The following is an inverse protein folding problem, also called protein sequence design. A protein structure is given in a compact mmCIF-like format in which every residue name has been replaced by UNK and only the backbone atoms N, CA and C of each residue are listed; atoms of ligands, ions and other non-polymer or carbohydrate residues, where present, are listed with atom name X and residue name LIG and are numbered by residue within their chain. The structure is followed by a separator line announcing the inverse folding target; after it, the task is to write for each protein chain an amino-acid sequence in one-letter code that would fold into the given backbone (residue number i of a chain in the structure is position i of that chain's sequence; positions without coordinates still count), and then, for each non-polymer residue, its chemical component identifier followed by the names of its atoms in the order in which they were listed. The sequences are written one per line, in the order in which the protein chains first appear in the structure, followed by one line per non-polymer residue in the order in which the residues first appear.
data_IF_945957436235
#
_entry.id   IF_945957436235
#
_cell.length_a   1.000
_cell.length_b   1.000
_cell.length_c   1.000
_cell.angle_alpha   90.00
_cell.angle_beta   90.00
_cell.angle_gamma   90.00
#
_symmetry.space_group_name_H-M   'P 1'
#
loop_
_entity.id
_entity.type
_entity.pdbx_description
1 polymer ?
#
# COMPACT_ATOMS: atom_id res chain seq x y z
N UNK A 1 12.84 -24.18 -61.41
CA UNK A 1 12.37 -23.09 -59.58
C UNK A 1 11.53 -24.44 -58.90
N UNK A 2 12.13 -24.72 -57.94
CA UNK A 2 11.11 -25.20 -56.96
C UNK A 2 11.38 -24.04 -55.72
N UNK A 3 10.08 -23.32 -55.33
CA UNK A 3 9.55 -22.08 -54.40
C UNK A 3 9.47 -23.32 -53.16
N UNK A 4 10.54 -22.66 -52.03
CA UNK A 4 11.13 -23.75 -50.92
C UNK A 4 9.74 -22.62 -50.36
N UNK A 5 8.66 -22.79 -49.68
CA UNK A 5 7.87 -22.11 -48.68
C UNK A 5 8.37 -22.43 -47.30
N UNK A 6 9.36 -21.22 -46.53
CA UNK A 6 9.45 -21.01 -45.28
C UNK A 6 8.58 -20.60 -44.47
N UNK A 7 7.85 -21.59 -43.62
CA UNK A 7 6.71 -21.63 -42.74
C UNK A 7 8.15 -21.30 -41.40
N UNK A 8 7.39 -19.77 -41.19
CA UNK A 8 7.77 -19.58 -39.92
C UNK A 8 7.12 -20.30 -38.64
N UNK A 9 7.37 -21.04 -38.01
CA UNK A 9 6.54 -21.67 -36.58
C UNK A 9 6.92 -20.71 -35.86
N UNK A 10 6.28 -19.79 -35.49
CA UNK A 10 6.20 -19.00 -34.49
C UNK A 10 6.02 -19.77 -32.77
N UNK A 11 7.06 -19.95 -32.62
CA UNK A 11 6.91 -20.88 -30.99
C UNK A 11 6.21 -20.06 -30.37
N UNK A 12 4.51 -19.96 -30.00
CA UNK A 12 4.38 -19.08 -28.97
C UNK A 12 4.49 -19.97 -27.65
N UNK A 13 5.55 -19.36 -26.90
CA UNK A 13 6.17 -19.78 -25.37
C UNK A 13 4.75 -19.60 -24.41
N UNK A 14 3.35 -20.65 -24.74
CA UNK A 14 2.52 -20.46 -23.06
C UNK A 14 3.25 -20.88 -22.22
N UNK A 15 3.73 -19.70 -21.73
CA UNK A 15 3.71 -19.95 -20.04
C UNK A 15 2.03 -20.14 -19.49
N UNK A 16 2.28 -21.18 -18.66
CA UNK A 16 0.63 -21.09 -17.94
C UNK A 16 0.70 -20.63 -16.75
N UNK A 17 -0.63 -19.69 -16.63
CA UNK A 17 -1.09 -18.91 -15.99
C UNK A 17 -0.91 -19.49 -14.72
N UNK A 18 -0.45 -18.69 -13.76
CA UNK A 18 -0.33 -18.97 -12.20
C UNK A 18 -1.43 -18.92 -11.69
N UNK A 19 -1.30 -20.54 -11.09
CA UNK A 19 -2.62 -20.77 -10.43
C UNK A 19 -2.74 -20.76 -8.82
N UNK A 20 -3.65 -20.92 -7.80
CA UNK A 20 -3.99 -21.10 -6.76
C UNK A 20 -2.65 -22.03 -6.06
N UNK A 21 -2.81 -23.38 -6.54
CA UNK A 21 -2.38 -24.38 -6.24
C UNK A 21 -0.65 -24.12 -6.74
N UNK A 22 -0.27 -23.03 -7.08
CA UNK A 22 1.15 -23.37 -7.63
C UNK A 22 1.74 -22.00 -5.86
N UNK A 23 1.07 -21.71 -5.41
CA UNK A 23 1.37 -21.09 -4.35
C UNK A 23 1.17 -22.29 -3.19
N UNK A 24 2.46 -22.20 -2.50
CA UNK A 24 3.04 -23.67 -1.69
C UNK A 24 2.71 -22.48 -0.28
N UNK A 25 2.08 -23.37 0.97
CA UNK A 25 2.27 -22.36 2.15
C UNK A 25 2.37 -23.28 3.37
N UNK A 26 3.40 -22.78 3.97
CA UNK A 26 3.55 -23.19 5.38
C UNK A 26 3.84 -22.25 6.96
N UNK A 27 3.79 -22.60 7.79
CA UNK A 27 4.03 -21.92 8.99
C UNK A 27 5.07 -22.54 9.90
N UNK A 28 6.07 -21.60 10.53
CA UNK A 28 6.69 -22.08 11.61
C UNK A 28 6.16 -22.38 12.73
N UNK A 29 6.62 -22.69 13.72
CA UNK A 29 6.27 -23.65 15.11
C UNK A 29 5.91 -22.02 16.34
N UNK A 30 6.81 -20.88 15.68
CA UNK A 30 6.92 -19.56 16.65
C UNK A 30 5.41 -18.69 15.91
N UNK A 31 5.00 -19.33 14.33
CA UNK A 31 3.49 -18.76 13.72
C UNK A 31 3.73 -17.69 12.26
N UNK A 32 5.37 -17.93 12.07
CA UNK A 32 5.86 -17.23 10.75
C UNK A 32 5.18 -17.59 10.15
N UNK A 33 4.08 -17.49 9.15
CA UNK A 33 3.60 -17.45 7.67
C UNK A 33 4.22 -17.83 6.65
N UNK A 34 4.58 -18.53 5.74
CA UNK A 34 5.13 -18.31 4.72
C UNK A 34 4.29 -18.94 3.20
N UNK A 35 4.60 -17.99 2.59
CA UNK A 35 3.78 -18.19 0.92
C UNK A 35 5.48 -18.24 -0.03
N UNK A 36 5.14 -19.36 -1.19
CA UNK A 36 6.12 -19.76 -1.73
C UNK A 36 5.68 -20.04 -3.15
N UNK A 37 5.98 -18.99 -4.18
CA UNK A 37 5.92 -19.30 -5.61
C UNK A 37 7.11 -19.46 -6.29
N UNK A 38 6.99 -20.70 -6.98
CA UNK A 38 8.52 -21.52 -7.64
C UNK A 38 8.03 -20.91 -8.77
N UNK A 39 8.92 -19.95 -9.14
CA UNK A 39 9.11 -19.38 -11.06
C UNK A 39 10.26 -18.88 -11.46
N UNK A 40 10.93 -19.75 -12.18
CA UNK A 40 11.95 -20.00 -12.92
C UNK A 40 12.17 -19.14 -14.28
N UNK A 41 11.21 -17.78 -14.44
CA UNK A 41 11.60 -17.50 -15.40
C UNK A 41 12.72 -16.44 -15.69
N UNK A 42 13.52 -15.84 -14.57
CA UNK A 42 14.67 -15.40 -14.17
C UNK A 42 15.31 -15.66 -12.95
N UNK A 43 16.87 -16.13 -13.13
CA UNK A 43 17.63 -16.57 -12.32
C UNK A 43 17.52 -15.44 -10.34
N UNK A 44 16.28 -14.82 -10.34
CA UNK A 44 16.39 -14.18 -9.35
C UNK A 44 14.91 -14.28 -8.31
N UNK A 45 14.73 -14.02 -7.19
CA UNK A 45 14.10 -14.00 -6.40
C UNK A 45 13.76 -12.72 -5.74
N UNK A 46 12.12 -12.74 -5.39
CA UNK A 46 11.83 -11.40 -4.79
C UNK A 46 11.06 -11.90 -3.23
N UNK A 47 11.68 -11.74 -2.22
CA UNK A 47 11.02 -11.60 -0.98
C UNK A 47 10.32 -10.50 -0.25
N UNK A 48 8.96 -10.74 0.30
CA UNK A 48 8.39 -9.63 1.09
C UNK A 48 8.17 -9.92 2.55
N UNK A 49 8.60 -9.09 3.51
CA UNK A 49 7.97 -9.38 4.86
C UNK A 49 6.73 -8.20 5.22
N UNK A 50 5.81 -8.57 5.52
CA UNK A 50 4.47 -7.81 5.94
C UNK A 50 4.51 -7.80 7.16
N UNK A 51 4.56 -7.42 8.10
CA UNK A 51 4.04 -6.82 9.58
C UNK A 51 3.12 -6.32 9.26
N UNK A 52 2.24 -7.01 10.27
CA UNK A 52 1.03 -6.53 10.61
C UNK A 52 0.65 -5.18 11.28
N UNK A 53 1.63 -4.52 11.13
CA UNK A 53 1.34 -3.06 11.94
C UNK A 53 1.92 -1.74 11.16
N UNK A 54 0.70 -0.82 11.32
CA UNK A 54 0.98 0.55 10.77
C UNK A 54 1.22 1.43 12.03
N UNK A 55 0.53 2.72 11.22
CA UNK A 55 -0.10 4.12 12.16
C UNK A 55 -0.94 3.99 13.01
N UNK A 56 -2.10 3.45 12.64
CA UNK A 56 -3.20 2.57 13.00
C UNK A 56 -3.29 2.02 14.46
N UNK A 57 -1.93 1.37 14.30
CA UNK A 57 -1.28 0.44 15.98
C UNK A 57 -0.78 1.48 17.20
N UNK A 58 -0.75 2.35 16.36
CA UNK A 58 -0.15 3.45 17.41
C UNK A 58 -0.88 4.48 18.37
N UNK A 59 -0.53 4.90 19.89
CA UNK A 59 -1.32 5.82 20.56
C UNK A 59 -0.67 7.30 20.68
N UNK A 60 -1.39 8.37 21.28
CA UNK A 60 -1.70 9.63 21.45
C UNK A 60 -0.27 9.85 22.11
N UNK A 61 0.93 10.25 21.94
CA UNK A 61 2.47 10.29 22.62
C UNK A 61 3.21 9.54 22.10
N UNK A 62 2.89 8.81 21.19
CA UNK A 62 3.74 7.37 20.57
C UNK A 62 3.79 8.07 18.55
N UNK A 63 3.09 9.12 18.44
CA UNK A 63 2.48 8.35 16.67
C UNK A 63 3.75 8.57 16.06
N UNK A 64 3.79 8.16 14.76
CA UNK A 64 5.10 8.04 13.94
C UNK A 64 6.25 6.83 14.25
N UNK A 65 5.80 6.04 15.39
CA UNK A 65 6.83 5.14 15.73
C UNK A 65 6.83 4.13 14.76
N UNK A 66 5.72 3.58 14.05
CA UNK A 66 5.73 2.68 12.98
C UNK A 66 6.76 2.84 11.36
N UNK A 67 6.45 4.61 11.47
CA UNK A 67 7.53 4.96 10.80
C UNK A 67 8.95 4.61 10.85
N UNK A 68 9.23 4.88 12.02
CA UNK A 68 10.78 5.11 12.56
C UNK A 68 11.17 3.79 12.77
N UNK A 69 10.52 2.41 12.52
CA UNK A 69 10.57 1.21 12.76
C UNK A 69 11.19 0.90 11.54
N UNK A 70 10.54 1.52 10.35
CA UNK A 70 10.83 1.31 8.71
C UNK A 70 12.63 1.83 8.64
N UNK A 71 12.79 2.94 8.87
CA UNK A 71 14.18 3.56 9.04
C UNK A 71 15.42 2.68 10.17
N UNK A 72 14.73 2.22 11.20
CA UNK A 72 15.50 1.62 12.03
C UNK A 72 16.26 0.53 11.84
N UNK A 73 14.99 -0.66 10.78
CA UNK A 73 15.75 -1.61 10.55
C UNK A 73 16.51 -1.38 9.15
N UNK A 74 16.79 -0.47 8.93
CA UNK A 74 18.49 -0.37 7.92
C UNK A 74 19.46 -0.14 9.06
N UNK A 75 19.50 0.23 10.57
CA UNK A 75 20.66 0.85 10.95
C UNK A 75 21.25 -0.45 11.44
N UNK A 76 20.64 -1.63 11.74
CA UNK A 76 21.49 -2.60 12.35
C UNK A 76 20.67 -3.64 13.27
N UNK A 77 21.28 -4.53 13.08
CA UNK A 77 21.05 -5.68 14.37
C UNK A 77 22.47 -6.60 15.36
N UNK A 78 21.93 -7.25 15.96
CA UNK A 78 23.26 -8.01 16.66
C UNK A 78 24.69 -8.54 15.70
N UNK A 79 24.10 -9.04 14.63
CA UNK A 79 24.91 -9.62 13.69
C UNK A 79 25.69 -8.61 12.42
N UNK A 80 24.87 -7.81 11.85
CA UNK A 80 24.92 -6.79 11.01
C UNK A 80 24.67 -5.43 11.24
N UNK A 81 25.90 -4.84 11.73
CA UNK A 81 25.78 -3.41 12.50
C UNK A 81 24.96 -2.16 11.46
N UNK A 82 25.15 -0.86 11.77
CA UNK A 82 24.59 -0.18 11.12
C UNK A 82 25.34 0.17 9.21
N UNK A 83 24.49 0.22 8.46
CA UNK A 83 25.04 0.33 6.93
C UNK A 83 25.83 -1.16 7.02
N UNK A 84 25.65 -2.24 8.00
CA UNK A 84 26.21 -3.48 7.17
C UNK A 84 24.97 -4.66 6.34
N UNK A 85 23.91 -3.95 6.68
CA UNK A 85 22.73 -4.91 6.12
C UNK A 85 23.15 -4.23 4.81
N UNK A 86 22.67 -3.54 4.29
CA UNK A 86 22.90 -2.82 2.83
C UNK A 86 24.30 -2.89 1.96
N UNK A 87 25.32 -2.93 2.67
CA UNK A 87 26.69 -3.44 1.90
C UNK A 87 26.70 -4.98 1.57
N UNK A 88 26.16 -5.53 2.92
CA UNK A 88 26.00 -7.18 2.13
C UNK A 88 24.94 -7.27 1.20
N UNK A 89 23.84 -7.15 1.25
CA UNK A 89 22.81 -6.91 0.26
C UNK A 89 23.50 -6.45 -1.16
N UNK A 90 23.87 -5.65 -1.41
CA UNK A 90 24.22 -5.17 -2.60
C UNK A 90 25.91 -5.97 -2.63
N UNK A 91 26.54 -6.30 -2.30
CA UNK A 91 27.49 -7.28 -2.31
C UNK A 91 27.17 -8.28 -2.91
N UNK A 92 26.01 -8.85 -2.61
CA UNK A 92 25.59 -10.27 -2.93
C UNK A 92 24.48 -9.61 -3.95
N UNK A 93 24.81 -8.77 -4.83
CA UNK A 93 23.39 -8.43 -6.02
C UNK A 93 22.32 -8.09 -5.72
N UNK A 94 22.18 -7.80 -4.72
CA UNK A 94 20.15 -7.47 -4.18
C UNK A 94 20.16 -6.57 -3.96
N UNK A 95 19.22 -6.12 -3.91
CA UNK A 95 18.15 -4.56 -3.50
C UNK A 95 17.33 -5.13 -2.48
N UNK A 96 17.01 -4.01 -1.72
CA UNK A 96 16.11 -3.95 -0.73
C UNK A 96 15.16 -2.50 -0.95
N UNK A 97 14.10 -2.35 -0.13
CA UNK A 97 12.98 -1.14 0.11
C UNK A 97 12.14 -1.90 1.39
N UNK A 98 11.47 -0.45 2.04
CA UNK A 98 10.62 -0.70 2.64
C UNK A 98 9.52 0.73 2.24
N UNK A 99 8.14 0.19 3.37
CA UNK A 99 7.07 1.41 3.20
C UNK A 99 6.46 1.03 4.39
N UNK A 100 5.82 2.16 4.81
CA UNK A 100 5.10 2.15 6.18
C UNK A 100 3.47 2.69 5.66
N UNK A 101 2.59 2.46 6.01
CA UNK A 101 0.87 2.58 5.83
C UNK A 101 0.61 3.01 7.14
N UNK A 102 -0.91 3.20 7.43
CA UNK A 102 -1.49 3.02 8.22
C UNK A 102 -1.54 1.62 8.64
N UNK A 103 -1.82 0.79 7.64
CA UNK A 103 -1.71 -0.55 8.35
C UNK A 103 -0.74 -1.75 8.48
N UNK A 104 0.37 -1.62 7.69
CA UNK A 104 1.31 -2.58 7.41
C UNK A 104 2.83 -1.74 7.16
N UNK A 105 3.66 -2.44 7.73
CA UNK A 105 5.07 -1.91 7.31
C UNK A 105 5.31 -3.14 6.53
N UNK A 106 6.22 -2.84 5.33
CA UNK A 106 6.62 -3.52 4.69
C UNK A 106 8.03 -3.65 4.17
N UNK A 107 8.95 -4.92 3.97
CA UNK A 107 9.99 -4.89 3.63
C UNK A 107 10.28 -5.48 2.41
N UNK A 108 11.01 -5.34 1.24
CA UNK A 108 11.39 -5.98 0.22
C UNK A 108 12.29 -6.41 -0.39
N UNK A 109 12.49 -7.52 -0.41
CA UNK A 109 14.12 -7.67 -0.88
C UNK A 109 14.11 -8.58 -2.30
N UNK A 110 14.83 -7.83 -3.43
CA UNK A 110 15.22 -8.15 -5.18
C UNK A 110 16.58 -8.76 -4.65
N UNK A 111 16.58 -10.13 -5.56
CA UNK A 111 18.48 -10.88 -5.45
C UNK A 111 18.14 -11.83 -6.77
N UNK A 112 19.81 -12.21 -6.38
CA UNK A 112 19.58 -13.51 -7.61
C UNK A 112 19.62 -14.69 -6.49
N UNK A 113 19.16 -16.15 -7.41
CA UNK A 113 18.91 -17.05 -6.50
C UNK A 113 20.14 -17.63 -5.56
N UNK A 114 21.48 -17.11 -5.58
CA UNK A 114 22.50 -18.02 -5.13
C UNK A 114 22.58 -17.25 -3.78
N UNK A 115 22.09 -15.96 -3.83
CA UNK A 115 21.73 -15.03 -2.70
C UNK A 115 20.52 -15.36 -1.15
N UNK A 116 19.58 -16.54 -1.70
CA UNK A 116 18.89 -16.85 -1.07
C UNK A 116 18.84 -17.03 0.88
N UNK A 117 20.20 -17.82 0.79
CA UNK A 117 20.57 -18.15 2.61
C UNK A 117 21.30 -17.17 2.68
N UNK A 118 21.87 -15.66 2.23
CA UNK A 118 21.89 -14.72 2.80
C UNK A 118 21.12 -14.04 3.58
N UNK A 119 20.18 -13.77 2.37
CA UNK A 119 19.09 -12.74 2.71
C UNK A 119 18.06 -13.27 3.85
N UNK A 120 17.95 -14.45 4.19
CA UNK A 120 17.53 -15.14 5.46
C UNK A 120 18.29 -14.60 6.51
N UNK A 121 19.58 -14.88 6.46
CA UNK A 121 20.28 -14.34 7.49
C UNK A 121 20.26 -13.30 7.75
N UNK A 122 20.45 -12.00 6.61
CA UNK A 122 20.08 -10.54 7.00
C UNK A 122 19.03 -10.18 7.30
N UNK A 123 17.74 -10.93 7.02
CA UNK A 123 16.23 -10.64 7.59
C UNK A 123 15.92 -10.79 9.51
N UNK A 124 16.78 -12.74 9.28
CA UNK A 124 16.33 -13.01 10.64
C UNK A 124 16.95 -12.36 11.46
N UNK A 125 18.39 -11.50 11.66
CA UNK A 125 19.35 -10.67 12.21
C UNK A 125 18.53 -9.71 12.57
N UNK A 126 17.30 -8.24 12.03
CA UNK A 126 17.25 -7.61 12.08
C UNK A 126 16.02 -7.71 12.77
N UNK A 127 15.18 -8.63 12.31
CA UNK A 127 14.01 -9.70 12.89
C UNK A 127 13.96 -9.53 14.58
N UNK A 128 14.90 -10.44 14.96
CA UNK A 128 15.32 -11.10 16.22
C UNK A 128 16.23 -10.24 17.21
N UNK A 129 17.35 -9.37 16.23
CA UNK A 129 18.14 -8.78 17.20
C UNK A 129 17.97 -6.99 16.76
N UNK A 130 17.16 -6.31 16.52
CA UNK A 130 17.27 -5.24 16.18
C UNK A 130 18.37 -4.00 17.23
N UNK A 131 19.02 -3.55 16.76
CA UNK A 131 19.78 -2.57 17.69
C UNK A 131 19.56 -1.54 18.45
N UNK A 132 19.16 -1.26 19.20
CA UNK A 132 18.64 0.22 20.34
C UNK A 132 20.16 0.71 20.60
N UNK A 133 20.70 1.59 19.54
CA UNK A 133 21.91 2.50 20.19
C UNK A 133 21.10 3.95 20.11
N UNK A 134 21.06 3.98 21.16
CA UNK A 134 20.74 5.41 21.46
C UNK A 134 21.19 6.64 20.93
N UNK A 135 22.68 6.56 20.47
CA UNK A 135 23.05 7.51 19.15
C UNK A 135 22.10 7.02 17.75
N UNK A 136 21.62 6.01 17.04
CA UNK A 136 21.59 5.52 16.03
C UNK A 136 20.03 6.35 16.21
N UNK A 137 19.54 6.33 17.38
CA UNK A 137 17.61 6.52 17.45
C UNK A 137 17.79 8.14 17.70
N UNK A 138 18.83 8.78 18.01
CA UNK A 138 18.72 10.23 17.83
C UNK A 138 19.34 10.55 16.70
N UNK A 139 19.94 10.28 15.70
CA UNK A 139 20.02 10.48 14.42
C UNK A 139 18.89 10.33 13.64
N UNK A 140 18.19 9.21 13.40
CA UNK A 140 16.79 8.81 12.61
C UNK A 140 15.98 9.41 13.23
N UNK A 141 15.87 9.80 14.25
CA UNK A 141 14.67 10.69 14.87
C UNK A 141 15.31 12.64 13.52
N UNK A 142 16.04 12.65 14.31
CA UNK A 142 16.48 13.96 13.88
C UNK A 142 16.19 13.55 11.52
N UNK A 143 16.66 12.78 11.11
CA UNK A 143 15.75 12.34 9.95
C UNK A 143 14.94 12.31 9.62
N UNK A 144 13.46 11.72 10.54
CA UNK A 144 12.28 11.90 10.80
C UNK A 144 12.01 13.20 10.33
N UNK A 145 12.36 14.02 11.36
CA UNK A 145 12.26 15.38 11.84
C UNK A 145 12.24 15.92 10.81
N UNK A 146 13.65 15.98 9.99
CA UNK A 146 13.78 16.65 8.48
C UNK A 146 12.52 16.50 7.80
N UNK A 147 12.63 14.87 7.53
CA UNK A 147 11.28 14.74 6.51
C UNK A 147 10.31 14.93 6.75
N UNK A 148 9.58 15.12 7.97
CA UNK A 148 8.47 15.85 8.30
C UNK A 148 8.07 17.16 7.90
N UNK A 149 9.29 18.33 8.11
CA UNK A 149 9.11 19.36 7.54
C UNK A 149 9.62 19.37 6.19
N UNK A 150 10.31 18.81 5.32
CA UNK A 150 10.93 18.64 3.99
C UNK A 150 9.81 17.90 3.04
N UNK A 151 9.11 16.66 3.48
CA UNK A 151 8.50 16.07 2.67
C UNK A 151 7.00 16.29 2.87
N UNK A 152 6.33 16.45 4.31
CA UNK A 152 5.39 17.51 4.73
C UNK A 152 4.84 18.81 4.62
N UNK A 153 6.12 19.47 5.13
CA UNK A 153 5.79 20.94 5.31
C UNK A 153 6.38 21.90 4.01
N UNK A 154 7.00 21.18 3.28
CA UNK A 154 7.35 21.80 1.66
C UNK A 154 6.30 21.40 0.71
N UNK A 155 5.16 20.27 0.86
CA UNK A 155 4.23 19.92 0.13
C UNK A 155 3.12 20.28 0.28
N UNK A 156 2.69 21.06 -0.22
CA UNK A 156 1.00 21.80 0.04
C UNK A 156 -0.24 20.71 0.18
N UNK A 157 0.14 19.47 -0.89
CA UNK A 157 -1.07 18.34 -0.97
C UNK A 157 -0.47 17.39 0.11
N UNK A 158 0.60 17.60 0.84
CA UNK A 158 0.36 16.11 2.17
C UNK A 158 0.47 17.00 3.37
N UNK A 159 0.17 18.43 3.29
CA UNK A 159 -0.32 19.00 4.55
C UNK A 159 -2.03 19.23 4.00
N UNK A 160 -1.97 19.76 3.22
CA UNK A 160 -3.76 19.47 3.21
C UNK A 160 -4.26 18.25 3.26
N UNK A 161 -3.77 16.83 2.89
CA UNK A 161 -4.24 15.30 3.58
C UNK A 161 -4.13 15.32 5.07
N UNK A 162 -2.82 15.91 5.62
CA UNK A 162 -2.47 15.38 7.22
C UNK A 162 -4.00 16.26 7.28
N UNK A 163 -4.29 17.71 7.45
CA UNK A 163 -5.54 18.38 8.01
C UNK A 163 -6.52 17.41 7.29
N UNK A 164 -7.34 17.18 6.54
CA UNK A 164 -7.97 16.40 6.18
C UNK A 164 -8.18 14.86 6.96
N UNK A 165 -7.41 14.62 6.66
CA UNK A 165 -7.27 13.20 7.84
C UNK A 165 -7.68 13.24 9.40
N UNK A 166 -6.99 14.15 9.42
CA UNK A 166 -7.47 14.71 10.99
C UNK A 166 -8.74 15.10 11.24
N UNK A 167 -9.59 15.72 10.48
CA UNK A 167 -10.99 16.07 10.36
C UNK A 167 -11.78 15.39 9.86
N UNK A 168 -11.75 14.43 8.90
CA UNK A 168 -12.32 13.41 8.81
C UNK A 168 -12.77 12.04 9.95
N UNK A 169 -11.38 11.78 10.45
CA UNK A 169 -11.83 10.95 11.18
C UNK A 169 -11.41 11.62 12.88
N UNK A 170 -12.77 11.46 13.96
CA UNK A 170 -12.57 12.24 15.14
C UNK A 170 -12.62 11.06 16.08
N UNK A 171 -12.36 9.48 15.72
CA UNK A 171 -12.09 9.07 16.78
C UNK A 171 -11.15 7.76 16.30
N UNK A 172 -10.98 7.18 15.03
CA UNK A 172 -10.41 6.07 14.84
C UNK A 172 -8.92 6.49 14.55
N UNK A 173 -8.22 5.77 14.89
CA UNK A 173 -6.51 6.03 14.80
C UNK A 173 -5.75 6.33 13.44
N UNK A 174 -6.80 6.20 11.91
CA UNK A 174 -6.34 6.60 11.17
C UNK A 174 -6.41 8.03 10.80
N UNK A 175 -6.83 8.84 11.91
CA UNK A 175 -6.78 10.43 12.33
C UNK A 175 -5.58 10.69 11.96
N UNK A 176 -3.95 10.56 12.67
CA UNK A 176 -2.75 10.79 12.29
C UNK A 176 -2.18 10.75 11.43
N UNK A 177 -1.35 11.16 10.73
CA UNK A 177 -0.31 11.30 9.81
C UNK A 177 0.92 9.96 10.24
N UNK A 178 0.85 8.79 9.46
CA UNK A 178 1.69 7.50 9.29
C UNK A 178 3.34 8.21 9.85
N UNK A 179 3.81 8.83 9.75
CA UNK A 179 4.84 9.77 9.94
C UNK A 179 4.75 10.70 11.48
N UNK A 180 3.52 10.62 12.22
CA UNK A 180 3.48 11.02 13.61
C UNK A 180 3.65 12.61 13.35
N UNK A 181 3.36 12.86 15.24
CA UNK A 181 3.67 14.56 15.16
C UNK A 181 4.42 14.53 16.22
N UNK A 182 4.91 16.00 15.68
CA UNK A 182 6.42 16.45 15.75
C UNK A 182 6.46 16.30 17.27
N UNK A 183 5.70 16.54 18.67
CA UNK A 183 5.87 16.70 19.44
C UNK A 183 6.15 15.06 19.99
N UNK A 184 5.54 13.66 19.13
CA UNK A 184 5.40 13.13 19.76
C UNK A 184 6.98 12.28 19.72
N UNK A 185 7.67 12.69 18.22
CA UNK A 185 8.94 11.92 17.11
C UNK A 185 10.10 12.43 18.52
N UNK A 186 9.39 13.96 18.71
CA UNK A 186 10.65 14.45 19.78
C UNK A 186 10.66 13.80 21.45
N UNK A 187 9.68 12.92 21.69
CA UNK A 187 9.31 12.57 22.99
C UNK A 187 9.37 11.09 23.15
N UNK A 188 9.40 10.49 22.15
CA UNK A 188 9.95 9.07 22.47
C UNK A 188 10.64 8.24 23.28
N UNK A 189 10.29 7.49 23.71
CA UNK A 189 11.38 6.93 25.11
C UNK A 189 11.88 5.56 24.44
N UNK A 190 13.23 5.20 25.53
CA UNK A 190 13.66 3.74 24.29
C UNK A 190 12.56 2.86 24.86
N UNK A 191 11.85 3.11 25.89
CA UNK A 191 10.76 1.57 26.25
C UNK A 191 9.46 1.68 25.47
N UNK A 192 9.23 3.23 25.01
CA UNK A 192 8.13 2.63 23.76
C UNK A 192 8.75 2.13 22.71
N UNK A 193 10.21 2.31 21.84
CA UNK A 193 10.65 1.46 20.69
C UNK A 193 10.58 0.05 21.13
N UNK A 194 11.18 -0.43 22.53
CA UNK A 194 11.96 -1.37 22.60
C UNK A 194 9.95 -2.42 22.64
N UNK A 195 9.43 -1.82 23.45
CA UNK A 195 8.05 -2.71 23.89
C UNK A 195 7.14 -2.30 22.18
N UNK A 196 7.23 -1.48 21.36
CA UNK A 196 6.72 -1.50 20.03
C UNK A 196 7.71 -2.66 19.15
N UNK A 197 8.60 -2.68 19.29
CA UNK A 197 9.66 -3.84 18.25
C UNK A 197 9.27 -5.14 18.91
N UNK A 198 9.05 -5.65 20.01
CA UNK A 198 8.73 -6.80 20.47
C UNK A 198 7.33 -7.03 20.46
N UNK A 199 6.56 -6.32 20.54
CA UNK A 199 5.18 -6.44 20.11
C UNK A 199 4.49 -6.62 18.82
N UNK A 200 5.34 -6.07 17.45
CA UNK A 200 4.83 -6.32 16.54
C UNK A 200 5.71 -6.60 15.26
N UNK A 201 7.05 -6.29 15.69
CA UNK A 201 8.21 -6.72 14.69
C UNK A 201 8.35 -8.21 15.34
N UNK A 202 7.26 -9.07 15.15
CA UNK A 202 7.50 -10.48 15.84
C UNK A 202 6.82 -11.81 14.76
N UNK A 203 7.40 -12.98 14.77
CA UNK A 203 7.27 -13.94 13.78
C UNK A 203 6.24 -14.12 14.18
N UNK A 204 4.78 -13.96 14.75
CA UNK A 204 3.54 -14.64 14.59
C UNK A 204 2.52 -13.28 14.33
N UNK A 205 3.43 -12.03 13.71
CA UNK A 205 3.10 -10.82 13.62
C UNK A 205 3.09 -10.57 11.96
N UNK A 206 3.84 -11.54 11.17
CA UNK A 206 4.59 -11.47 10.02
C UNK A 206 4.24 -12.27 8.91
N UNK A 207 3.83 -12.06 7.55
CA UNK A 207 3.39 -12.87 6.60
C UNK A 207 4.46 -12.75 5.89
N UNK A 208 5.49 -13.42 5.41
CA UNK A 208 6.44 -13.95 4.19
C UNK A 208 6.06 -14.42 3.00
N UNK A 209 6.04 -13.66 1.94
CA UNK A 209 5.87 -14.19 0.71
C UNK A 209 7.39 -13.89 0.01
N UNK A 210 7.39 -15.14 -0.62
CA UNK A 210 8.61 -15.28 -1.96
C UNK A 210 8.05 -15.90 -3.01
N UNK A 211 8.92 -15.33 -4.19
CA UNK A 211 8.73 -15.24 -5.56
C UNK A 211 9.49 -15.32 -6.40
N UNK A 212 9.92 -16.44 -7.24
CA UNK A 212 11.07 -16.43 -8.04
C UNK A 212 11.64 -18.18 -8.11
N UNK A 213 12.98 -17.61 -8.50
CA UNK A 213 13.70 -19.23 -9.11
C UNK A 213 14.63 -19.51 -7.98
N UNK A 214 13.26 -20.09 -6.84
CA UNK A 214 13.70 -20.70 -5.08
C UNK A 214 12.97 -21.82 -5.35
N UNK A 215 13.39 -22.92 -4.75
CA UNK A 215 12.18 -24.38 -4.09
C UNK A 215 11.60 -24.40 -3.01
N UNK A 216 10.95 -24.77 -2.47
CA UNK A 216 9.83 -24.94 -1.59
C UNK A 216 10.68 -25.27 -0.33
N UNK A 217 11.08 -26.66 -0.34
CA UNK A 217 11.98 -27.04 0.27
C UNK A 217 13.08 -26.88 1.08
N UNK A 218 13.88 -25.62 0.14
CA UNK A 218 14.46 -25.05 0.47
C UNK A 218 14.37 -23.51 1.24
N UNK A 219 13.43 -23.36 0.94
CA UNK A 219 12.94 -21.89 1.59
C UNK A 219 12.44 -22.20 3.10
N UNK A 220 11.26 -22.85 2.81
CA UNK A 220 11.31 -24.09 4.25
C UNK A 220 12.21 -24.45 5.00
N UNK A 221 12.94 -24.94 4.49
CA UNK A 221 14.41 -25.49 5.45
C UNK A 221 15.20 -24.23 6.04
N UNK A 222 15.20 -23.32 5.29
CA UNK A 222 16.22 -21.67 5.36
C UNK A 222 15.19 -21.09 6.32
N UNK A 223 13.82 -21.09 6.22
CA UNK A 223 12.89 -20.46 7.35
C UNK A 223 13.06 -21.02 8.76
N UNK A 224 12.74 -22.36 8.67
CA UNK A 224 13.58 -23.05 10.02
C UNK A 224 14.80 -22.74 10.61
N UNK A 225 16.02 -23.00 9.87
CA UNK A 225 16.87 -22.76 10.06
C UNK A 225 17.15 -21.07 10.80
N UNK A 226 16.72 -20.27 10.42
CA UNK A 226 16.63 -18.89 10.39
C UNK A 226 15.44 -18.19 11.44
N UNK A 227 14.81 -18.90 11.27
CA UNK A 227 13.47 -17.79 11.93
C UNK A 227 12.94 -18.35 13.11
N UNK A 228 12.46 -19.90 13.32
CA UNK A 228 11.63 -21.06 13.75
C UNK A 228 12.64 -20.53 15.25
N UNK A 229 13.65 -20.35 15.52
CA UNK A 229 14.43 -19.79 16.75
C UNK A 229 13.80 -18.61 17.63
N UNK A 230 12.99 -17.28 16.36
CA UNK A 230 12.95 -16.22 17.24
C UNK A 230 11.90 -16.63 17.85
N UNK A 231 11.87 -16.27 19.39
CA UNK A 231 10.47 -16.33 19.89
C UNK A 231 9.10 -15.17 19.15
N UNK A 232 7.89 -16.26 19.81
CA UNK A 232 7.11 -15.43 18.88
C UNK A 232 6.59 -14.08 20.17
N UNK A 233 5.97 -12.81 19.64
CA UNK A 233 5.90 -11.56 20.77
C UNK A 233 4.66 -11.93 21.20
N UNK A 234 4.20 -10.77 22.01
CA UNK A 234 2.90 -10.71 22.77
C UNK A 234 1.65 -10.34 21.05
N UNK A 235 0.64 -11.29 21.57
CA UNK A 235 -0.73 -10.69 21.09
C UNK A 235 -0.82 -9.05 20.47
N UNK A 236 -0.95 -8.47 19.43
CA UNK A 236 -0.80 -6.90 19.77
C UNK A 236 -2.14 -6.66 19.92
N UNK A 237 -2.18 -5.34 20.32
CA UNK A 237 -4.00 -4.99 20.75
C UNK A 237 -4.34 -4.84 20.09
N UNK A 238 -6.10 -5.06 19.91
CA UNK A 238 -6.95 -5.08 19.50
C UNK A 238 -7.65 -3.47 19.18
N UNK A 239 -7.53 -2.97 18.19
CA UNK A 239 -8.55 -1.63 17.99
C UNK A 239 -10.20 -1.80 18.06
N UNK A 240 -10.53 -1.57 19.28
CA UNK A 240 -12.04 -1.40 19.25
C UNK A 240 -12.93 -0.15 19.11
N UNK A 241 -11.93 0.83 18.88
CA UNK A 241 -12.26 2.31 18.77
C UNK A 241 -12.81 2.27 17.09
N UNK A 242 -14.28 2.22 16.90
CA UNK A 242 -14.92 2.33 15.60
C UNK A 242 -15.20 3.88 15.23
N UNK A 243 -14.67 4.10 13.90
CA UNK A 243 -15.07 5.68 13.47
C UNK A 243 -17.03 5.78 13.72
N UNK A 244 -16.93 7.08 14.72
CA UNK A 244 -18.75 7.57 14.52
C UNK A 244 -19.43 7.64 13.08
N UNK A 245 -20.77 7.45 12.75
CA UNK A 245 -21.01 7.92 11.36
C UNK A 245 -20.89 9.55 11.48
N UNK A 246 -20.46 9.69 10.14
CA UNK A 246 -20.53 11.10 10.00
C UNK A 246 -22.07 11.90 9.70
N UNK A 247 -22.37 12.82 10.24
CA UNK A 247 -23.53 13.34 10.38
C UNK A 247 -23.46 14.57 9.42
N UNK A 248 -22.84 15.41 8.84
CA UNK A 248 -22.73 16.28 8.21
C UNK A 248 -21.30 16.59 7.94
N UNK A 249 -21.62 17.51 6.33
CA UNK A 249 -20.10 18.00 6.20
C UNK A 249 -19.35 18.61 6.71
N UNK A 250 -17.69 18.68 7.01
CA UNK A 250 -17.16 19.02 7.35
C UNK A 250 -15.73 19.99 6.10
N UNK A 251 -15.35 21.26 6.85
CA UNK A 251 -14.64 21.89 5.91
C UNK A 251 -13.54 22.57 6.51
N UNK A 252 -12.74 22.26 5.80
CA UNK A 252 -11.14 23.07 6.88
C UNK A 252 -10.46 23.93 5.75
N UNK A 253 -9.60 25.19 5.49
CA UNK A 253 -8.81 25.65 5.01
C UNK A 253 -7.86 25.97 5.46
N UNK A 254 -6.60 25.45 5.31
CA UNK A 254 -5.01 25.66 5.38
C UNK A 254 -4.74 26.84 4.88
N UNK A 255 -3.63 28.04 4.92
CA UNK A 255 -3.70 28.97 4.67
C UNK A 255 -1.91 28.62 4.63
N UNK A 256 -1.26 29.17 3.62
CA UNK A 256 -0.05 28.84 2.56
C UNK A 256 0.15 29.56 1.51
N UNK A 257 1.56 29.62 1.40
CA UNK A 257 2.02 31.03 0.11
C UNK A 257 2.62 29.32 -1.13
N UNK A 258 1.15 29.58 -1.48
CA UNK A 258 1.14 29.06 -3.01
C UNK A 258 0.89 30.06 -4.32
N UNK A 259 1.33 28.94 -5.35
CA UNK A 259 1.19 29.74 -6.55
C UNK A 259 -0.81 30.23 -7.19
N UNK A 260 -0.98 28.52 -6.87
CA UNK A 260 -2.52 28.49 -7.18
C UNK A 260 -3.00 27.79 -6.15
N UNK A 261 -5.04 27.67 -6.36
CA UNK A 261 -5.16 26.85 -4.26
C UNK A 261 -4.88 25.16 -5.03
N UNK A 262 -5.13 24.39 -4.12
CA UNK A 262 -4.91 22.97 -3.81
C UNK A 262 -6.29 22.86 -3.33
N UNK A 263 -7.06 21.48 -3.41
CA UNK A 263 -7.97 21.23 -2.67
C UNK A 263 -8.10 19.76 -2.87
N UNK A 264 -8.92 18.93 -1.25
CA UNK A 264 -9.01 17.84 -1.14
C UNK A 264 -10.58 17.46 -0.87
N UNK A 265 -11.53 16.42 -1.24
CA UNK A 265 -12.58 16.17 -0.83
C UNK A 265 -12.18 14.74 -0.77
N UNK A 266 -12.89 14.13 0.40
CA UNK A 266 -12.62 13.13 1.23
C UNK A 266 -14.27 12.31 1.40
N UNK A 267 -14.47 11.05 1.27
CA UNK A 267 -15.51 10.64 1.54
C UNK A 267 -15.29 8.90 2.63
N UNK A 268 -15.88 9.03 3.92
CA UNK A 268 -15.98 7.65 3.95
C UNK A 268 -16.05 6.05 3.50
N UNK A 269 -15.65 5.46 2.88
CA UNK A 269 -16.13 3.99 2.57
C UNK A 269 -15.18 3.09 3.32
N UNK A 270 -16.02 1.63 2.92
CA UNK A 270 -15.83 0.74 3.77
C UNK A 270 -14.18 0.24 3.42
N UNK A 271 -13.77 -0.96 4.42
CA UNK A 271 -12.31 -1.57 4.02
C UNK A 271 -12.09 -2.45 2.82
N UNK A 272 -11.30 -2.75 2.62
CA UNK A 272 -10.88 -3.56 1.29
C UNK A 272 -11.46 -4.96 1.02
N UNK A 273 -12.16 -5.63 2.41
CA UNK A 273 -12.34 -6.89 2.50
C UNK A 273 -13.97 -6.48 2.12
N UNK A 274 -14.77 -5.85 2.16
CA UNK A 274 -16.11 -5.77 1.94
C UNK A 274 -16.41 -5.98 0.52
N UNK A 275 -17.64 -5.70 0.41
CA UNK A 275 -18.24 -6.39 -0.97
C UNK A 275 -18.31 -5.41 -1.83
N UNK A 276 -18.69 -4.15 -1.78
CA UNK A 276 -18.21 -2.86 -2.42
C UNK A 276 -17.10 -2.68 -3.25
N UNK A 277 -15.97 -3.14 -2.43
CA UNK A 277 -14.91 -2.52 -2.56
C UNK A 277 -14.34 -2.89 -4.87
N UNK A 278 -14.63 -3.91 -4.84
CA UNK A 278 -14.32 -3.74 -6.36
C UNK A 278 -15.42 -2.72 -7.16
N UNK A 279 -16.22 -2.10 -6.70
CA UNK A 279 -17.18 -1.11 -7.79
C UNK A 279 -16.95 0.28 -7.35
N UNK A 280 -16.27 0.07 -5.95
CA UNK A 280 -15.66 1.57 -5.37
C UNK A 280 -14.05 1.48 -6.28
N UNK A 281 -13.21 0.75 -6.72
CA UNK A 281 -12.29 0.42 -7.12
C UNK A 281 -12.62 0.93 -8.94
N UNK A 282 -13.52 0.01 -9.31
CA UNK A 282 -14.09 0.70 -10.86
C UNK A 282 -14.13 2.37 -10.98
N UNK A 283 -14.77 2.54 -9.91
CA UNK A 283 -15.70 4.09 -9.98
C UNK A 283 -14.14 5.11 -9.81
N UNK A 284 -13.12 4.40 -8.97
CA UNK A 284 -12.20 5.39 -8.40
C UNK A 284 -11.15 4.99 -10.40
N UNK A 285 -11.15 4.33 -10.81
CA UNK A 285 -10.51 4.58 -12.22
C UNK A 285 -11.49 5.30 -13.41
N UNK A 286 -12.60 4.43 -13.08
CA UNK A 286 -13.76 5.34 -14.45
C UNK A 286 -13.67 7.49 -14.24
N UNK A 287 -13.60 7.96 -12.65
CA UNK A 287 -13.29 8.84 -12.65
C UNK A 287 -11.66 9.72 -12.67
N UNK A 288 -10.82 9.24 -12.21
CA UNK A 288 -9.08 9.81 -12.15
C UNK A 288 -8.05 8.59 -13.47
N UNK A 289 -8.45 7.60 -14.03
CA UNK A 289 -7.45 7.02 -14.13
C UNK A 289 -7.12 6.80 -16.22
N UNK A 290 -6.20 7.60 -16.45
CA UNK A 290 -5.79 7.54 -18.01
C UNK A 290 -6.47 9.20 -18.32
N UNK A 291 -5.92 9.77 -19.52
CA UNK A 291 -6.28 10.85 -20.39
C UNK A 291 -7.75 10.90 -20.52
N UNK A 292 -8.29 9.66 -20.71
CA UNK A 292 -10.02 9.24 -20.88
C UNK A 292 -10.78 9.20 -19.94
N UNK A 293 -10.59 9.66 -18.32
CA UNK A 293 -10.86 9.68 -17.36
C UNK A 293 -11.63 11.16 -17.43
N UNK A 294 -13.09 10.56 -16.68
CA UNK A 294 -14.22 11.61 -16.94
C UNK A 294 -13.51 13.16 -16.21
N UNK A 295 -12.81 13.11 -14.86
CA UNK A 295 -12.45 14.25 -14.13
C UNK A 295 -11.13 15.04 -14.93
N UNK A 296 -10.31 14.05 -15.80
CA UNK A 296 -9.67 14.78 -17.00
C UNK A 296 -10.09 15.40 -18.12
N UNK A 297 -10.93 14.96 -18.51
CA UNK A 297 -11.28 14.97 -19.84
C UNK A 297 -12.41 16.60 -19.86
N UNK A 298 -13.10 16.55 -18.49
CA UNK A 298 -13.97 17.50 -18.24
C UNK A 298 -13.32 18.45 -17.68
N UNK A 299 -12.55 18.40 -16.33
CA UNK A 299 -11.59 19.49 -15.95
C UNK A 299 -10.43 20.24 -16.04
N UNK A 300 -9.76 19.16 -16.96
CA UNK A 300 -8.41 19.74 -17.41
C UNK A 300 -8.89 20.07 -18.64
N UNK A 301 -9.01 19.02 -19.37
CA UNK A 301 -9.04 19.31 -21.36
C UNK A 301 -10.58 20.63 -21.42
N UNK A 302 -11.39 20.53 -21.02
CA UNK A 302 -12.59 21.28 -21.20
C UNK A 302 -12.98 22.48 -20.37
N UNK A 303 -12.96 22.19 -19.42
CA UNK A 303 -13.12 23.23 -18.97
C UNK A 303 -11.85 24.40 -18.04
N UNK A 304 -10.84 23.27 -18.28
CA UNK A 304 -9.45 24.40 -17.73
C UNK A 304 -9.51 24.84 -16.42
N UNK A 305 -9.97 24.19 -15.41
CA UNK A 305 -9.87 24.54 -13.67
C UNK A 305 -8.81 23.97 -13.07
N UNK A 306 -7.97 22.60 -13.63
CA UNK A 306 -7.35 22.15 -13.11
C UNK A 306 -5.95 21.61 -14.12
N UNK A 307 -4.74 21.79 -13.43
CA UNK A 307 -3.48 21.05 -14.04
C UNK A 307 -3.09 19.95 -13.53
N UNK A 308 -3.67 19.59 -12.07
CA UNK A 308 -3.63 17.99 -11.99
C UNK A 308 -5.13 17.50 -10.87
N UNK A 309 -5.59 16.41 -11.15
CA UNK A 309 -6.58 16.03 -10.76
C UNK A 309 -6.68 14.76 -10.62
N UNK A 310 -7.09 14.26 -9.85
CA UNK A 310 -7.03 12.66 -9.28
C UNK A 310 -7.87 12.22 -8.08
N UNK A 311 -8.30 11.10 -8.02
CA UNK A 311 -9.16 10.29 -6.99
C UNK A 311 -7.46 9.03 -6.09
N UNK A 312 -7.96 8.62 -5.41
CA UNK A 312 -6.82 7.83 -4.57
C UNK A 312 -7.86 6.85 -3.56
N UNK A 313 -8.08 5.55 -3.69
CA UNK A 313 -8.44 4.49 -2.50
C UNK A 313 -7.88 4.12 -1.97
N UNK A 314 -7.37 4.03 -0.89
CA UNK A 314 -5.91 2.87 -0.06
C UNK A 314 -6.64 1.81 0.21
N UNK A 315 -6.03 0.58 0.23
CA UNK A 315 -6.51 -0.60 1.16
C UNK A 315 -6.12 -0.10 2.26
N UNK A 316 -7.33 -0.85 3.15
CA UNK A 316 -7.60 -0.63 4.75
C UNK A 316 -8.25 -1.64 5.33
N UNK A 317 -7.92 -2.17 6.52
CA UNK A 317 -8.59 -3.34 7.40
C UNK A 317 -9.41 -3.19 7.74
N UNK A 318 -9.59 -1.47 8.37
CA UNK A 318 -10.84 -0.55 8.80
C UNK A 318 -11.97 0.28 7.85
N UNK A 319 -12.42 0.93 7.93
CA UNK A 319 -13.23 1.90 7.00
C UNK A 319 -12.23 2.78 6.99
N UNK A 320 -12.36 3.50 5.79
CA UNK A 320 -11.05 4.18 4.94
C UNK A 320 -11.55 5.66 4.23
N UNK A 321 -11.02 6.19 3.59
CA UNK A 321 -11.32 7.83 3.16
C UNK A 321 -11.08 6.98 1.14
N UNK A 322 -12.08 7.41 0.66
CA UNK A 322 -11.98 7.77 -0.80
C UNK A 322 -11.92 9.46 -1.12
N UNK A 323 -10.64 9.33 -1.64
CA UNK A 323 -10.60 11.09 -1.57
C UNK A 323 -10.10 11.46 -3.05
N UNK A 324 -10.86 13.18 -3.65
CA UNK A 324 -10.41 13.38 -4.95
C UNK A 324 -9.19 14.69 -3.92
N UNK A 325 -8.36 14.61 -4.90
CA UNK A 325 -7.42 15.99 -5.08
C UNK A 325 -7.06 16.81 -6.36
N UNK A 326 -6.71 18.07 -6.15
CA UNK A 326 -6.64 18.87 -7.53
C UNK A 326 -5.53 20.03 -7.07
N UNK A 327 -5.03 20.51 -8.82
CA UNK A 327 -4.11 21.58 -8.58
C UNK A 327 -4.96 22.67 -9.48
N UNK A 328 -5.54 23.95 -8.87
CA UNK A 328 -6.31 24.68 -10.09
C UNK A 328 -5.19 25.41 -10.89
N UNK A 329 -5.84 25.86 -12.08
CA UNK A 329 -4.96 26.63 -12.93
C UNK A 329 -4.88 27.91 -12.11
N UNK A 330 -4.16 28.80 -13.15
CA UNK A 330 -3.90 30.44 -12.14
C UNK A 330 -5.40 31.15 -12.44
N UNK A 331 -5.46 32.06 -11.74
CA UNK A 331 -7.03 32.32 -11.59
C UNK A 331 -8.03 31.79 -11.24
N UNK A 332 -8.37 30.61 -11.27
CA UNK A 332 -8.96 29.63 -10.67
C UNK A 332 -9.32 29.06 -9.47
N UNK A 333 -10.05 29.90 -8.82
CA UNK A 333 -10.76 29.18 -7.31
C UNK A 333 -10.97 27.65 -7.20
N UNK A 334 -10.81 28.01 -5.51
CA UNK A 334 -10.67 26.03 -4.90
C UNK A 334 -12.29 25.57 -5.12
N UNK A 335 -13.10 26.73 -4.75
CA UNK A 335 -14.43 26.51 -5.30
C UNK A 335 -15.23 26.23 -6.45
N UNK A 336 -14.68 27.19 -7.22
CA UNK A 336 -15.17 26.39 -8.89
C UNK A 336 -14.18 25.36 -8.82
N UNK A 337 -13.28 24.89 -8.65
CA UNK A 337 -12.63 23.39 -9.52
C UNK A 337 -13.63 22.39 -8.27
N UNK A 338 -14.30 22.55 -6.90
CA UNK A 338 -14.89 21.66 -6.40
C UNK A 338 -16.27 21.42 -6.60
N UNK A 339 -16.70 22.70 -7.12
CA UNK A 339 -18.16 22.51 -7.57
C UNK A 339 -17.86 21.39 -9.05
N UNK A 340 -16.94 21.87 -9.91
CA UNK A 340 -16.98 20.86 -11.25
C UNK A 340 -16.86 19.27 -10.65
N UNK A 341 -15.86 19.20 -9.57
CA UNK A 341 -15.96 17.80 -9.12
C UNK A 341 -16.95 17.71 -8.69
N UNK A 342 -17.84 18.00 -7.89
CA UNK A 342 -19.08 17.74 -7.25
C UNK A 342 -20.36 17.65 -9.00
N UNK A 343 -19.95 18.41 -9.27
CA UNK A 343 -21.15 18.13 -10.83
C UNK A 343 -20.40 16.40 -11.70
N UNK A 344 -19.53 16.30 -11.94
CA UNK A 344 -19.12 15.06 -12.31
C UNK A 344 -19.51 13.96 -11.36
N UNK A 345 -19.65 13.81 -10.09
CA UNK A 345 -20.27 12.64 -9.15
C UNK A 345 -21.63 13.26 -9.14
N UNK A 346 -22.34 14.04 -9.16
CA UNK A 346 -23.99 14.01 -9.33
C UNK A 346 -24.00 13.33 -10.65
N UNK A 347 -23.10 13.99 -11.90
CA UNK A 347 -23.51 13.03 -13.32
C UNK A 347 -24.04 11.55 -12.81
N UNK A 348 -22.26 11.35 -12.43
CA UNK A 348 -22.66 9.52 -12.05
C UNK A 348 -23.82 9.24 -11.13
N UNK A 349 -24.12 9.63 -10.05
CA UNK A 349 -24.97 9.38 -9.10
C UNK A 349 -26.52 9.37 -9.80
N UNK A 350 -26.88 10.93 -11.20
CA UNK A 350 -27.77 10.81 -11.75
C UNK A 350 -28.45 9.85 -12.99
N UNK A 351 -27.16 10.81 -13.81
CA UNK A 351 -27.47 9.80 -15.05
C UNK A 351 -26.44 8.84 -15.34
N UNK A 352 -25.78 7.80 -14.44
CA UNK A 352 -24.86 6.28 -14.20
C UNK A 352 -23.55 6.65 -15.33
N UNK A 353 -23.58 5.90 -15.59
CA UNK A 353 -21.94 5.46 -16.69
C UNK A 353 -22.48 4.58 -17.96
N UNK A 354 -21.83 4.72 -19.15
CA UNK A 354 -22.02 3.85 -19.94
C UNK A 354 -21.98 2.32 -19.74
N UNK A 355 -21.79 1.00 -20.59
CA UNK A 355 -21.58 -0.29 -20.59
C UNK A 355 -20.28 0.10 -21.46
N UNK A 356 -19.75 0.89 -22.39
CA UNK A 356 -18.64 1.07 -22.57
C UNK A 356 -17.63 1.58 -22.11
N UNK A 357 -18.05 2.64 -21.26
CA UNK A 357 -17.14 3.50 -20.19
C UNK A 357 -16.74 2.09 -18.87
N UNK A 358 -17.59 1.33 -18.59
CA UNK A 358 -17.21 0.40 -17.35
C UNK A 358 -16.61 -0.50 -18.45
N UNK A 359 -16.74 -1.12 -19.53
CA UNK A 359 -16.01 -2.29 -20.16
C UNK A 359 -14.36 -1.68 -20.35
N UNK A 360 -14.46 -0.51 -20.54
CA UNK A 360 -13.10 0.21 -20.73
C UNK A 360 -12.34 -0.11 -19.24
N UNK A 361 -12.77 0.39 -18.56
CA UNK A 361 -11.87 0.25 -17.08
C UNK A 361 -11.89 -1.44 -16.90
N UNK A 362 -12.89 -1.84 -17.00
CA UNK A 362 -12.85 -3.30 -16.66
C UNK A 362 -11.50 -3.98 -17.56
N UNK A 363 -11.26 -3.67 -18.95
CA UNK A 363 -10.00 -3.99 -19.84
C UNK A 363 -8.48 -3.11 -18.98
N UNK A 364 -8.75 -1.97 -18.64
CA UNK A 364 -7.17 -1.39 -18.20
C UNK A 364 -7.02 -2.35 -16.78
N UNK A 365 -8.03 -2.47 -15.93
CA UNK A 365 -7.85 -3.66 -14.94
C UNK A 365 -7.27 -4.80 -14.66
N UNK A 366 -8.35 -5.42 -16.31
CA UNK A 366 -7.51 -6.67 -16.34
C UNK A 366 -6.27 -6.62 -17.05
N UNK A 367 -5.57 -5.68 -17.74
CA UNK A 367 -4.22 -5.93 -17.97
C UNK A 367 -3.37 -5.03 -17.31
N UNK A 368 -3.96 -4.38 -16.17
CA UNK A 368 -3.23 -4.10 -14.96
C UNK A 368 -2.71 -5.56 -14.22
N UNK A 369 -4.04 -6.29 -13.66
CA UNK A 369 -3.59 -7.42 -13.57
C UNK A 369 -2.40 -8.17 -14.25
N UNK A 370 -2.82 -8.61 -15.30
CA UNK A 370 -1.33 -9.28 -15.92
C UNK A 370 -0.34 -8.97 -15.87
N UNK A 371 0.31 -7.62 -15.90
CA UNK A 371 1.33 -6.79 -15.81
C UNK A 371 2.29 -6.94 -14.64
N UNK A 372 0.87 -7.01 -13.79
CA UNK A 372 1.55 -6.82 -12.16
C UNK A 372 1.94 -8.36 -11.76
N UNK A 373 1.62 -9.31 -12.36
CA UNK A 373 1.08 -11.00 -11.99
C UNK A 373 2.42 -11.00 -12.87
N UNK A 374 2.65 -10.96 -14.43
CA UNK A 374 4.02 -11.25 -14.70
C UNK A 374 4.98 -11.11 -13.86
N UNK A 375 5.23 -10.26 -12.99
CA UNK A 375 6.89 -9.73 -12.06
C UNK A 375 6.38 -10.72 -10.99
N UNK A 376 7.92 -11.27 -10.60
CA UNK A 376 8.36 -12.00 -9.77
C UNK A 376 7.80 -11.06 -8.16
N UNK A 377 8.05 -9.28 -8.91
CA UNK A 377 7.61 -8.59 -7.64
C UNK A 377 6.36 -8.32 -7.07
N UNK A 378 5.30 -7.74 -8.74
CA UNK A 378 3.85 -7.96 -8.51
C UNK A 378 3.42 -8.84 -7.86
N UNK A 379 4.05 -10.24 -8.07
CA UNK A 379 3.01 -11.32 -7.48
C UNK A 379 3.22 -11.47 -5.98
N UNK A 380 4.72 -11.26 -5.68
CA UNK A 380 4.50 -11.70 -4.15
C UNK A 380 4.18 -10.05 -3.51
N UNK A 381 4.00 -9.27 -3.78
CA UNK A 381 3.45 -7.96 -3.22
C UNK A 381 1.86 -8.67 -3.07
N UNK A 382 1.20 -8.80 -4.47
CA UNK A 382 -0.16 -8.80 -4.65
C UNK A 382 -0.46 -10.07 -3.48
N UNK A 383 -0.02 -11.36 -3.89
CA UNK A 383 -0.11 -12.31 -2.72
C UNK A 383 -0.05 -11.82 -1.42
N UNK A 384 1.06 -11.26 -0.84
CA UNK A 384 0.60 -11.18 0.45
C UNK A 384 -0.84 -9.50 0.77
N UNK A 385 -0.90 -8.81 -0.02
CA UNK A 385 -1.78 -7.95 0.03
C UNK A 385 -3.38 -8.49 0.20
N UNK A 386 -3.43 -9.47 -0.57
CA UNK A 386 -4.64 -10.77 -0.67
C UNK A 386 -5.28 -11.22 0.26
N UNK A 387 -3.65 -12.09 0.89
CA UNK A 387 -3.51 -12.65 2.01
C UNK A 387 -4.29 -11.23 3.54
N UNK A 388 -3.57 -10.40 3.35
CA UNK A 388 -3.56 -9.66 4.36
C UNK A 388 -5.22 -8.97 4.13
N UNK A 389 -4.80 -7.98 3.47
CA UNK A 389 -6.29 -6.69 3.39
C UNK A 389 -7.43 -8.06 2.46
N UNK A 390 -7.81 -8.89 2.48
CA UNK A 390 -8.93 -9.85 2.02
C UNK A 390 -9.28 -11.18 2.49
N UNK A 391 -7.71 -11.65 3.44
CA UNK A 391 -7.99 -12.57 4.29
C UNK A 391 -7.87 -13.63 3.57
N UNK A 392 -7.76 -13.92 2.41
CA UNK A 392 -7.09 -15.65 2.21
C UNK A 392 -6.42 -14.71 0.26
N UNK A 393 -5.16 -14.78 0.17
CA UNK A 393 -4.60 -14.91 -0.94
C UNK A 393 -5.79 -15.58 -2.23
N UNK A 394 -6.32 -16.76 -2.19
CA UNK A 394 -6.93 -17.26 -2.98
C UNK A 394 -7.74 -16.60 -3.79
N UNK A 395 -8.00 -15.22 -3.07
CA UNK A 395 -8.96 -14.35 -4.03
C UNK A 395 -8.50 -13.69 -4.88
N UNK A 396 -7.30 -13.43 -4.95
CA UNK A 396 -6.11 -12.72 -5.82
C UNK A 396 -6.92 -13.32 -7.31
N UNK A 397 -6.81 -14.96 -7.54
CA UNK A 397 -7.14 -15.97 -8.59
C UNK A 397 -8.55 -15.65 -9.30
N UNK A 398 -9.46 -15.25 -8.04
CA UNK A 398 -10.94 -14.67 -8.73
C UNK A 398 -11.39 -13.15 -9.03
N UNK A 399 -9.92 -12.31 -8.76
CA UNK A 399 -10.57 -10.71 -8.81
C UNK A 399 -10.82 -10.73 -10.17
N UNK A 400 -10.07 -10.89 -11.20
CA UNK A 400 -10.55 -10.72 -12.89
C UNK A 400 -11.92 -10.20 -12.80
N UNK A 401 -12.83 -12.30 -12.63
CA UNK A 401 -14.24 -12.82 -12.51
C UNK A 401 -14.39 -11.42 -11.71
N UNK A 402 -14.40 -11.25 -10.53
CA UNK A 402 -15.16 -10.15 -9.58
C UNK A 402 -15.04 -8.83 -10.18
N UNK A 403 -13.96 -8.35 -10.19
CA UNK A 403 -14.20 -6.89 -11.54
C UNK A 403 -15.33 -7.24 -12.26
N UNK A 404 -15.32 -8.47 -13.50
CA UNK A 404 -16.52 -8.50 -14.30
C UNK A 404 -17.59 -8.54 -14.06
N UNK A 405 -18.53 -8.96 -12.81
CA UNK A 405 -19.22 -8.82 -12.13
C UNK A 405 -19.94 -7.70 -11.81
N UNK A 406 -19.29 -6.73 -11.84
CA UNK A 406 -19.35 -5.38 -11.49
C UNK A 406 -20.39 -4.76 -12.69
N UNK A 407 -21.35 -4.41 -12.46
CA UNK A 407 -22.53 -3.54 -13.30
C UNK A 407 -22.55 -2.24 -13.30
N UNK A 408 -22.74 -1.35 -14.25
CA UNK A 408 -23.55 -0.28 -14.29
C UNK A 408 -23.93 0.59 -12.94
N UNK A 409 -25.00 -0.13 -12.60
CA UNK A 409 -25.78 -0.17 -11.60
C UNK A 409 -24.92 -0.17 -10.25
N UNK A 410 -24.26 -1.12 -9.72
CA UNK A 410 -23.26 -1.49 -9.31
C UNK A 410 -22.30 0.06 -8.79
N UNK A 411 -21.97 0.64 -9.67
CA UNK A 411 -21.14 1.82 -9.58
C UNK A 411 -21.89 3.00 -9.54
N UNK A 412 -22.96 3.08 -10.33
CA UNK A 412 -24.06 3.76 -9.40
C UNK A 412 -24.50 4.31 -7.79
N UNK A 413 -24.44 2.68 -7.50
CA UNK A 413 -25.18 2.78 -6.20
C UNK A 413 -23.90 2.88 -4.85
N UNK A 414 -22.89 2.73 -5.52
CA UNK A 414 -21.90 2.88 -4.78
C UNK A 414 -21.46 4.48 -4.75
N UNK A 415 -21.60 4.77 -5.23
CA UNK A 415 -21.42 6.41 -5.45
C UNK A 415 -22.62 7.36 -5.06
N UNK A 416 -23.63 6.76 -5.23
CA UNK A 416 -25.22 7.61 -4.40
C UNK A 416 -24.91 7.05 -2.47
N UNK A 417 -24.25 6.06 -2.69
CA UNK A 417 -24.05 5.37 -0.91
C UNK A 417 -23.06 6.63 -0.91
N UNK A 418 -22.01 6.37 -1.00
CA UNK A 418 -21.38 6.83 0.12
C UNK A 418 -20.49 8.86 -0.75
N UNK A 419 -20.99 8.71 -1.57
CA UNK A 419 -20.64 9.93 -2.04
C UNK A 419 -22.01 11.43 -1.60
N UNK A 420 -22.03 11.15 -0.55
CA UNK A 420 -23.09 12.18 -0.12
C UNK A 420 -22.99 13.41 0.63
N UNK A 421 -23.12 14.41 0.78
CA UNK A 421 -23.22 15.67 1.53
C UNK A 421 -22.57 15.13 3.31
N UNK A 422 -23.39 15.08 3.85
CA UNK A 422 -23.39 14.22 5.40
C UNK A 422 -22.40 13.53 5.35
N UNK A 423 -21.77 12.75 4.63
CA UNK A 423 -20.32 11.41 4.42
C UNK A 423 -19.19 12.36 3.89
N UNK A 424 -19.01 13.40 3.95
CA UNK A 424 -18.29 14.70 3.06
C UNK A 424 -17.22 15.46 3.99
#
# INVERSE_FOLDING_TARGET
MKQILIILISFICIYPQTKPDDVKSFSLKNGMKFFVLEKNSIPNANMYLFFKVGSRNEYIGITGISHFFEHMMFNGAKKYGPKQFDRVMEANGGSNNAYTTENITVYTDWFPKQSLEVIFDLESDRVANLNFDPKMIESERGVILSERSTGLENNPLEQLWQELQATAFVAHPYMWPVIGWESDIKNWTKEDLENYFHTYYAPNNCVVVISGDVKFNEVKKLAEKYFESIPSGPKPREIHTVEPEQTGERRIFVKREVPTPYLMIAYHVPQSGSKDFYAIDLLNSILSEGASSRLYQSIVEQQQLAIEIGTYYPNAFDPTLFFFYGICNDGVSASQLEEAILNEVDKIINDGISEAELQKVKNQKLMEFYRTTETINGMSNTIGTYELFFGDFKKLFSAPDDYKKVTTEDIRNVAAKYFTKQNR
#
